data_IF_862427882976
#
_entry.id   IF_862427882976
#
_cell.length_a   1.000
_cell.length_b   1.000
_cell.length_c   1.000
_cell.angle_alpha   90.00
_cell.angle_beta   90.00
_cell.angle_gamma   90.00
#
_symmetry.space_group_name_H-M   'P 1'
#
loop_
_entity.id
_entity.type
_entity.pdbx_description
1 polymer ?
#
# COMPACT_ATOMS: atom_id res chain seq x y z
N UNK A 1 1.65 -4.07 15.60
CA UNK A 1 1.08 -4.51 14.02
C UNK A 1 0.01 -3.53 14.11
N UNK A 2 -0.86 -2.71 14.59
CA UNK A 2 -1.74 -1.97 14.04
C UNK A 2 -0.86 -0.44 13.57
N UNK A 3 -0.07 -0.26 14.71
CA UNK A 3 0.69 0.73 14.49
C UNK A 3 1.74 0.94 12.99
N UNK A 4 1.59 0.12 12.47
CA UNK A 4 1.87 -0.31 10.88
C UNK A 4 1.91 -0.09 9.81
N UNK A 5 -0.11 0.68 9.74
CA UNK A 5 -0.81 0.58 9.19
C UNK A 5 -0.81 2.48 9.19
N UNK A 6 -0.19 3.09 9.93
CA UNK A 6 0.16 4.44 10.11
C UNK A 6 0.94 4.73 8.49
N UNK A 7 0.40 5.62 7.93
CA UNK A 7 0.97 6.29 6.51
C UNK A 7 2.12 6.99 6.52
N UNK A 8 2.51 7.38 7.56
CA UNK A 8 3.78 8.18 7.95
C UNK A 8 4.96 7.20 8.28
N UNK A 9 4.46 6.18 8.12
CA UNK A 9 5.22 4.92 8.52
C UNK A 9 5.85 4.16 7.50
N UNK A 10 4.94 4.50 6.51
CA UNK A 10 5.38 3.49 5.25
C UNK A 10 6.82 3.55 4.56
N UNK A 11 7.62 4.62 4.56
CA UNK A 11 8.41 5.07 3.73
C UNK A 11 9.85 4.04 4.78
N UNK A 12 9.77 4.35 5.88
CA UNK A 12 10.66 3.46 6.99
C UNK A 12 9.98 2.37 6.53
N UNK A 13 9.19 1.67 6.54
CA UNK A 13 8.53 -0.10 6.49
C UNK A 13 9.05 -0.58 5.22
N UNK A 14 9.25 0.60 4.51
CA UNK A 14 9.53 0.02 2.49
C UNK A 14 11.04 -0.15 2.38
N UNK A 15 11.56 1.16 3.45
CA UNK A 15 13.30 0.86 3.57
C UNK A 15 13.72 -0.37 3.92
N UNK A 16 13.21 -0.35 5.18
CA UNK A 16 13.63 -1.83 6.14
C UNK A 16 13.05 -3.44 5.47
N UNK A 17 12.09 -3.33 4.41
CA UNK A 17 11.87 -4.54 3.65
C UNK A 17 12.65 -4.42 2.33
N UNK A 18 13.27 -3.54 1.95
CA UNK A 18 14.21 -3.43 0.72
C UNK A 18 15.38 -4.11 1.65
N UNK A 19 15.79 -3.16 2.62
CA UNK A 19 17.08 -4.53 3.30
C UNK A 19 16.70 -5.52 3.62
N UNK A 20 15.91 -6.36 4.00
CA UNK A 20 15.26 -7.47 4.09
C UNK A 20 15.59 -8.62 2.96
N UNK A 21 15.11 -7.25 1.87
CA UNK A 21 14.86 -8.72 0.71
C UNK A 21 16.72 -8.43 0.00
N UNK A 22 17.31 -8.08 0.20
CA UNK A 22 19.10 -7.61 -0.11
C UNK A 22 19.71 -9.24 1.08
N UNK A 23 19.05 -9.23 1.86
CA UNK A 23 19.88 -9.96 3.07
C UNK A 23 19.05 -11.39 3.26
N UNK A 24 17.65 -11.17 2.47
CA UNK A 24 17.15 -12.69 2.69
C UNK A 24 17.57 -14.13 2.38
N UNK A 25 17.77 -14.76 3.60
CA UNK A 25 18.28 -16.35 3.73
C UNK A 25 17.35 -17.22 3.15
N UNK A 26 17.26 -18.29 1.89
CA UNK A 26 16.32 -18.84 1.68
C UNK A 26 17.00 -20.36 1.71
N UNK A 27 15.64 -21.44 2.79
CA UNK A 27 16.37 -22.81 2.53
C UNK A 27 16.12 -23.13 1.21
N UNK A 28 16.88 -24.52 0.96
CA UNK A 28 17.64 -25.06 0.24
C UNK A 28 15.82 -25.68 -0.70
N UNK A 29 14.82 -25.58 -0.12
CA UNK A 29 13.26 -25.63 -0.26
C UNK A 29 12.51 -23.98 -0.76
N UNK A 30 13.20 -22.98 -0.84
CA UNK A 30 12.53 -21.90 -1.15
C UNK A 30 12.34 -21.40 -0.27
N UNK A 31 12.18 -21.80 1.08
CA UNK A 31 11.27 -21.34 2.34
C UNK A 31 12.38 -19.83 2.57
N UNK A 32 11.89 -18.98 3.18
CA UNK A 32 12.56 -17.46 3.73
C UNK A 32 13.27 -18.37 5.52
N UNK A 33 13.97 -18.06 6.06
CA UNK A 33 14.76 -17.94 6.89
C UNK A 33 14.21 -16.54 7.95
N UNK A 34 13.44 -16.69 9.12
CA UNK A 34 13.45 -15.99 9.83
C UNK A 34 13.96 -16.07 11.47
N UNK A 35 15.56 -15.63 11.53
CA UNK A 35 15.69 -17.02 12.46
C UNK A 35 15.42 -15.72 13.59
N UNK A 36 15.58 -14.63 13.89
CA UNK A 36 15.30 -13.57 14.80
C UNK A 36 13.73 -12.95 15.11
N UNK A 37 13.25 -12.78 16.08
CA UNK A 37 12.35 -12.14 16.51
C UNK A 37 12.07 -10.76 15.72
N UNK A 38 13.32 -10.10 15.59
CA UNK A 38 13.11 -8.86 14.99
C UNK A 38 12.78 -9.21 13.27
N UNK A 39 13.52 -10.31 12.48
CA UNK A 39 12.90 -10.52 11.41
C UNK A 39 11.60 -10.50 11.46
N UNK A 40 11.12 -11.69 11.75
CA UNK A 40 9.33 -11.74 11.91
C UNK A 40 8.65 -11.21 12.22
N UNK A 41 8.89 -9.78 13.20
CA UNK A 41 7.68 -8.79 13.37
C UNK A 41 8.02 -7.77 12.35
N UNK A 42 8.81 -7.59 11.42
CA UNK A 42 9.66 -6.57 10.37
C UNK A 42 8.49 -7.06 9.08
N UNK A 43 8.44 -8.65 8.90
CA UNK A 43 7.89 -9.44 8.09
C UNK A 43 6.41 -9.08 8.10
N UNK A 44 6.19 -9.64 9.85
CA UNK A 44 4.43 -8.88 9.89
C UNK A 44 3.94 -7.89 9.70
N UNK A 45 4.87 -6.79 10.57
CA UNK A 45 4.27 -5.44 9.82
C UNK A 45 3.68 -5.12 8.34
N UNK A 46 4.77 -5.34 7.96
CA UNK A 46 5.35 -5.28 6.00
C UNK A 46 3.68 -5.90 5.34
N UNK A 47 3.42 -7.34 5.84
CA UNK A 47 2.05 -8.10 5.38
C UNK A 47 1.11 -7.64 5.77
N UNK A 48 0.88 -7.14 7.08
CA UNK A 48 -0.34 -6.09 7.10
C UNK A 48 -0.29 -4.85 6.19
N UNK A 49 0.37 -4.59 6.56
CA UNK A 49 1.08 -2.89 5.29
C UNK A 49 0.29 -3.13 4.05
N UNK A 50 0.82 -4.07 3.29
CA UNK A 50 0.42 -4.75 2.45
C UNK A 50 -0.74 -5.07 2.42
N UNK A 51 -1.22 -5.80 3.29
CA UNK A 51 -2.64 -5.76 3.20
C UNK A 51 -3.82 -4.47 3.41
N UNK A 52 -3.39 -4.11 4.10
CA UNK A 52 -4.22 -2.38 4.22
C UNK A 52 -3.81 -1.94 3.07
N UNK A 53 -2.94 -1.85 2.06
CA UNK A 53 -2.64 -1.24 0.59
C UNK A 53 -2.58 -2.17 -0.53
N UNK A 54 -3.69 -3.07 -0.53
CA UNK A 54 -4.15 -4.27 -1.11
C UNK A 54 -4.97 -4.18 -2.49
N UNK A 55 -6.09 -2.55 -2.27
CA UNK A 55 -6.90 -2.27 -2.81
C UNK A 55 -6.74 -2.55 -4.51
N UNK A 56 -5.48 -1.80 -4.79
CA UNK A 56 -4.79 -1.58 -6.06
C UNK A 56 -4.50 -3.02 -7.03
N UNK A 57 -4.43 -4.46 -6.13
CA UNK A 57 -3.71 -5.44 -6.26
C UNK A 57 -5.07 -6.27 -6.56
N UNK A 58 -6.39 -5.58 -6.57
CA UNK A 58 -7.40 -6.78 -6.93
C UNK A 58 -8.27 -6.54 -7.71
N UNK A 59 -8.84 -7.63 -8.78
CA UNK A 59 -9.69 -7.24 -9.79
C UNK A 59 -10.36 -5.89 -9.82
N UNK A 60 -10.34 -5.29 -11.16
CA UNK A 60 -10.72 -3.85 -11.16
C UNK A 60 -12.22 -3.28 -10.42
N UNK A 61 -13.24 -4.31 -10.82
CA UNK A 61 -14.41 -4.20 -10.66
C UNK A 61 -14.33 -4.10 -8.97
N UNK A 62 -13.48 -4.52 -8.19
CA UNK A 62 -13.30 -4.55 -6.73
C UNK A 62 -12.90 -3.28 -6.49
N UNK A 63 -11.50 -3.03 -7.35
CA UNK A 63 -10.65 -2.27 -6.76
C UNK A 63 -11.71 -0.46 -7.06
N UNK A 64 -12.41 -0.50 -8.01
CA UNK A 64 -12.94 0.75 -8.61
C UNK A 64 -14.26 0.81 -7.46
N UNK A 65 -14.74 -0.17 -6.61
CA UNK A 65 -15.45 0.16 -5.34
C UNK A 65 -14.91 0.58 -4.57
N UNK A 66 -13.21 0.47 -3.86
CA UNK A 66 -12.65 0.52 -3.56
C UNK A 66 -12.51 2.38 -3.57
N UNK A 67 -12.12 2.29 -3.99
CA UNK A 67 -11.91 3.87 -4.77
C UNK A 67 -13.11 4.51 -4.73
N UNK A 68 -14.21 4.40 -5.07
CA UNK A 68 -15.45 5.10 -4.89
C UNK A 68 -15.37 5.36 -3.32
N UNK A 69 -15.61 4.47 -2.91
CA UNK A 69 -15.60 4.83 -1.05
C UNK A 69 -14.43 5.37 -0.43
N UNK A 70 -13.76 5.54 -0.55
CA UNK A 70 -12.12 6.25 -0.18
C UNK A 70 -12.08 7.71 -0.88
N UNK A 71 -12.64 7.61 -1.85
CA UNK A 71 -13.17 9.19 -2.34
C UNK A 71 -14.50 9.62 -1.95
N UNK A 72 -15.69 9.28 -1.53
CA UNK A 72 -16.90 9.25 -0.73
C UNK A 72 -16.08 9.67 0.65
N UNK A 73 -15.50 9.35 1.59
CA UNK A 73 -15.12 9.54 2.72
C UNK A 73 -14.23 10.69 2.42
N UNK A 74 -13.42 11.09 1.45
CA UNK A 74 -12.32 12.47 1.52
C UNK A 74 -13.11 13.47 1.04
N UNK A 75 -14.36 13.44 0.06
CA UNK A 75 -15.48 14.49 -0.20
C UNK A 75 -15.60 15.10 1.14
N UNK A 76 -16.57 13.57 2.00
CA UNK A 76 -17.17 13.85 3.27
C UNK A 76 -16.18 15.12 4.36
N UNK A 77 -14.78 14.82 4.06
CA UNK A 77 -13.86 15.27 4.68
C UNK A 77 -13.72 17.15 4.55
N UNK A 78 -13.51 16.78 3.15
CA UNK A 78 -13.90 18.27 2.45
C UNK A 78 -14.90 19.39 2.63
N UNK A 79 -15.99 19.04 2.91
CA UNK A 79 -17.12 19.37 3.07
C UNK A 79 -17.24 20.09 4.61
N UNK A 80 -16.90 19.16 5.62
CA UNK A 80 -16.67 19.63 7.03
C UNK A 80 -15.53 20.68 7.21
N UNK A 81 -14.68 20.43 6.52
CA UNK A 81 -13.35 21.58 6.08
C UNK A 81 -13.39 23.16 5.70
N UNK A 82 -13.94 22.93 4.29
CA UNK A 82 -14.85 24.10 3.92
C UNK A 82 -15.98 24.59 5.02
N UNK A 83 -17.10 23.62 5.52
CA UNK A 83 -18.24 24.40 6.21
C UNK A 83 -17.54 25.17 7.48
N UNK A 84 -15.92 24.51 8.17
CA UNK A 84 -15.03 25.61 9.27
C UNK A 84 -14.36 26.43 8.37
N UNK A 85 -14.27 26.43 7.52
CA UNK A 85 -13.58 27.90 7.52
C UNK A 85 -12.07 27.17 7.19
N UNK A 86 -12.04 26.38 6.85
CA UNK A 86 -10.53 25.49 6.91
C UNK A 86 -10.09 25.25 5.54
N UNK A 87 -8.86 25.67 4.95
CA UNK A 87 -8.25 25.29 3.88
C UNK A 87 -8.40 23.49 3.59
N UNK A 88 -8.84 23.23 2.32
CA UNK A 88 -9.32 21.86 1.73
C UNK A 88 -8.28 20.42 1.97
N UNK A 89 -8.31 19.62 2.69
CA UNK A 89 -6.98 19.07 2.22
C UNK A 89 -6.86 18.61 0.99
N UNK A 90 -5.77 18.02 0.54
CA UNK A 90 -5.12 17.36 -0.56
C UNK A 90 -6.66 16.11 -1.24
N UNK A 91 -6.90 16.40 -1.93
CA UNK A 91 -7.74 15.25 -2.90
C UNK A 91 -9.32 15.24 -2.42
N UNK A 92 -9.62 16.07 -1.00
CA UNK A 92 -10.86 16.39 -0.20
C UNK A 92 -11.68 17.05 -1.43
N UNK A 93 -11.39 18.02 -2.04
CA UNK A 93 -11.89 18.83 -2.36
C UNK A 93 -12.72 18.18 -3.92
N UNK A 94 -13.88 17.79 -3.68
CA UNK A 94 -15.00 16.77 -5.06
C UNK A 94 -14.74 18.04 -6.27
N UNK A 95 -14.76 19.29 -5.95
CA UNK A 95 -14.84 20.45 -7.63
C UNK A 95 -13.77 20.20 -8.23
N UNK A 96 -12.87 19.83 -7.33
CA UNK A 96 -11.35 20.46 -8.06
C UNK A 96 -10.52 19.15 -8.28
N UNK A 97 -10.95 17.72 -7.25
CA UNK A 97 -10.23 16.46 -7.32
C UNK A 97 -10.24 15.70 -9.22
N UNK A 98 -9.33 15.36 -9.42
CA UNK A 98 -9.30 14.40 -10.31
C UNK A 98 -8.57 12.70 -9.81
N UNK A 99 -9.92 12.39 -9.64
CA UNK A 99 -9.54 10.63 -9.21
C UNK A 99 -8.52 10.11 -9.95
N UNK A 100 -8.58 9.83 -11.18
CA UNK A 100 -7.84 8.92 -12.19
C UNK A 100 -6.80 9.51 -11.92
N UNK A 101 -5.89 10.73 -11.93
CA UNK A 101 -4.54 11.05 -11.65
C UNK A 101 -4.31 11.04 -10.07
N UNK A 102 -5.04 10.67 -9.56
CA UNK A 102 -4.54 10.27 -8.04
C UNK A 102 -4.72 9.12 -7.73
N UNK A 103 -5.43 8.31 -8.30
CA UNK A 103 -5.08 6.59 -8.13
C UNK A 103 -3.56 5.94 -9.07
N UNK A 104 -3.63 6.82 -10.09
CA UNK A 104 -1.99 6.26 -10.80
C UNK A 104 -1.26 7.14 -10.03
N UNK A 105 -1.00 8.10 -9.29
CA UNK A 105 0.03 8.64 -7.96
C UNK A 105 0.03 8.11 -7.13
N UNK A 106 -1.01 7.39 -6.80
CA UNK A 106 -1.16 6.54 -5.49
C UNK A 106 -0.45 4.83 -5.56
N UNK A 107 -0.60 4.46 -7.07
CA UNK A 107 -0.03 3.54 -7.42
C UNK A 107 1.79 3.69 -7.48
N UNK A 108 1.76 4.66 -8.20
CA UNK A 108 2.94 4.75 -8.74
C UNK A 108 4.25 5.36 -7.32
N UNK A 109 3.68 6.20 -6.37
CA UNK A 109 4.78 6.46 -5.72
C UNK A 109 4.66 5.58 -3.87
N UNK A 110 3.47 4.64 -3.96
CA UNK A 110 3.02 4.27 -2.44
C UNK A 110 3.05 2.78 -2.88
N UNK A 111 1.74 2.11 -3.74
CA UNK A 111 1.22 0.68 -3.96
C UNK A 111 2.37 0.06 -4.97
N UNK A 112 3.27 0.61 -5.60
CA UNK A 112 3.78 0.16 -6.69
C UNK A 112 5.10 -0.55 -5.95
N UNK A 113 6.07 0.56 -5.74
CA UNK A 113 7.26 0.15 -4.81
C UNK A 113 7.07 -0.73 -4.00
N UNK A 114 6.11 -1.45 -2.89
CA UNK A 114 5.63 -2.09 -1.93
C UNK A 114 5.41 -2.87 -2.23
N UNK A 115 4.27 -3.58 -3.40
CA UNK A 115 4.08 -4.65 -4.05
C UNK A 115 5.34 -5.16 -4.39
N UNK A 116 5.84 -4.42 -5.52
CA UNK A 116 7.08 -5.07 -5.84
C UNK A 116 8.77 -5.36 -4.89
N UNK A 117 8.86 -5.00 -3.86
CA UNK A 117 9.39 -5.14 -3.16
C UNK A 117 8.84 -7.08 -2.10
N UNK A 118 7.97 -6.69 -1.61
CA UNK A 118 7.35 -7.59 -1.27
C UNK A 118 7.47 -9.02 -2.05
N UNK A 119 6.68 -9.18 -3.75
CA UNK A 119 6.87 -9.73 -4.56
C UNK A 119 8.52 -10.06 -4.76
N UNK A 120 9.58 -9.63 -4.22
CA UNK A 120 10.52 -9.73 -4.89
C UNK A 120 11.25 -11.01 -2.87
N UNK A 121 10.37 -10.16 -2.04
CA UNK A 121 10.44 -10.82 -0.77
C UNK A 121 9.96 -12.23 -0.68
N UNK A 122 9.02 -13.02 -1.31
CA UNK A 122 8.00 -14.42 -1.63
C UNK A 122 8.09 -14.32 -2.83
N UNK A 123 8.90 -14.12 -3.49
CA UNK A 123 9.28 -14.60 -5.28
C UNK A 123 9.40 -16.23 -5.08
N UNK A 124 8.26 -17.18 -6.22
CA UNK A 124 7.25 -16.19 -6.83
C UNK A 124 6.31 -15.86 -6.66
N UNK A 125 5.89 -15.99 -5.32
CA UNK A 125 4.10 -16.27 -4.98
C UNK A 125 3.20 -14.92 -5.05
N UNK A 126 3.44 -14.04 -4.63
CA UNK A 126 2.98 -12.93 -5.57
C UNK A 126 3.28 -11.79 -6.84
N UNK A 127 3.34 -12.64 -7.97
CA UNK A 127 3.84 -12.62 -9.21
C UNK A 127 2.26 -11.99 -10.01
N UNK A 128 1.44 -12.88 -9.42
CA UNK A 128 -0.20 -12.07 -9.86
C UNK A 128 -0.76 -10.80 -9.65
N UNK A 129 -0.51 -11.09 -8.14
CA UNK A 129 -1.06 -9.80 -7.40
C UNK A 129 -0.23 -8.83 -7.78
N UNK A 130 0.74 -8.60 -8.44
CA UNK A 130 1.68 -7.59 -8.83
C UNK A 130 1.42 -7.21 -10.11
N UNK A 131 1.11 -8.39 -11.17
CA UNK A 131 0.66 -8.29 -12.60
C UNK A 131 -0.48 -8.16 -12.65
N UNK A 132 -1.58 -7.92 -11.61
CA UNK A 132 -3.16 -6.81 -11.48
C UNK A 132 -2.62 -5.69 -11.39
N UNK A 133 -1.83 -5.43 -10.65
CA UNK A 133 -1.25 -4.00 -10.06
C UNK A 133 -1.24 -3.17 -11.13
N UNK A 134 -0.38 -3.60 -12.40
CA UNK A 134 0.08 -3.10 -13.98
C UNK A 134 -0.83 -3.05 -14.79
N UNK A 135 -2.05 -3.88 -14.12
CA UNK A 135 -2.98 -3.76 -15.14
C UNK A 135 -4.20 -2.65 -14.97
N UNK A 136 -4.51 -2.22 -13.40
CA UNK A 136 -5.39 -1.39 -12.96
C UNK A 136 -4.99 0.32 -13.64
#
# INVERSE_FOLDING_TARGET
>A
QVLATDMSKHMTLLADLKTMVETKKVTSSGVLLLDTYTDRIQVLRNLVHCADLSNPTKPLCLYREWTRRIMEEFFRQGDRERARGMDISPMCDKHSANVEKSQVGFIDFVAQPLWEAWAELVHPDAGEMLLTLQQN
#
